data_IF_865072475924
#
_entry.id   IF_865072475924
#
_cell.length_a   1.000
_cell.length_b   1.000
_cell.length_c   1.000
_cell.angle_alpha   90.00
_cell.angle_beta   90.00
_cell.angle_gamma   90.00
#
_symmetry.space_group_name_H-M   'P 1'
#
loop_
_entity.id
_entity.type
_entity.pdbx_description
1 polymer ?
#
# COMPACT_ATOMS: atom_id res chain seq x y z
N UNK A 1 -19.19 1.89 16.66
CA UNK A 1 -18.19 2.89 16.43
C UNK A 1 -18.58 4.31 17.78
N UNK A 2 -17.23 4.75 18.07
CA UNK A 2 -17.25 5.94 19.39
C UNK A 2 -18.04 6.73 19.20
N UNK A 3 -18.41 7.31 18.01
CA UNK A 3 -19.42 8.54 17.91
C UNK A 3 -21.40 7.52 18.25
N UNK A 4 -21.23 6.62 17.90
CA UNK A 4 -22.57 5.80 18.39
C UNK A 4 -22.65 5.42 19.85
N UNK A 5 -21.48 5.29 20.55
CA UNK A 5 -21.70 4.94 21.61
C UNK A 5 -21.42 6.42 22.70
N UNK A 6 -21.20 7.44 22.06
CA UNK A 6 -21.14 9.19 22.38
C UNK A 6 -22.62 9.94 22.28
N UNK A 7 -23.56 8.99 21.47
CA UNK A 7 -24.55 9.43 20.58
C UNK A 7 -23.98 11.18 19.80
N UNK A 8 -22.77 11.07 19.46
CA UNK A 8 -22.54 11.82 18.72
C UNK A 8 -22.72 11.83 17.02
N UNK A 9 -22.53 13.14 16.75
CA UNK A 9 -22.71 13.26 14.81
C UNK A 9 -21.39 12.86 14.54
N UNK A 10 -21.16 11.70 12.95
CA UNK A 10 -20.71 11.16 12.44
C UNK A 10 -19.96 12.80 11.29
N UNK A 11 -18.24 12.86 10.98
CA UNK A 11 -18.20 13.67 10.47
C UNK A 11 -17.18 12.79 9.44
N UNK A 12 -17.07 12.95 7.94
CA UNK A 12 -16.51 11.97 7.24
C UNK A 12 -16.03 13.45 6.11
N UNK A 13 -14.29 13.44 6.03
CA UNK A 13 -13.44 14.43 4.95
C UNK A 13 -13.44 13.72 3.69
N UNK A 14 -13.76 13.41 2.68
CA UNK A 14 -13.35 13.37 1.47
C UNK A 14 -11.87 13.69 0.85
N UNK A 15 -11.76 12.56 -0.18
CA UNK A 15 -10.82 12.81 -0.76
C UNK A 15 -10.48 14.19 -1.82
N UNK A 16 -11.93 14.07 -2.59
CA UNK A 16 -12.24 15.38 -3.38
C UNK A 16 -13.31 15.93 -3.08
N UNK A 17 -13.55 17.18 -3.74
CA UNK A 17 -14.95 17.91 -3.36
C UNK A 17 -16.18 17.76 -4.33
N UNK A 18 -17.20 17.77 -4.52
CA UNK A 18 -18.00 16.86 -4.95
C UNK A 18 -18.14 17.79 -6.62
N UNK A 19 -17.93 17.49 -7.72
CA UNK A 19 -17.90 17.92 -8.74
C UNK A 19 -19.40 19.06 -9.10
N UNK A 20 -20.57 18.34 -8.94
CA UNK A 20 -21.55 18.50 -8.81
C UNK A 20 -22.28 19.40 -7.04
N UNK A 21 -22.83 20.20 -6.95
CA UNK A 21 -23.57 20.15 -5.82
C UNK A 21 -22.89 21.02 -4.65
N UNK A 22 -22.83 21.15 -3.54
CA UNK A 22 -22.69 22.39 -2.50
C UNK A 22 -20.81 22.31 -2.39
N UNK A 23 -20.26 21.61 -2.84
CA UNK A 23 -18.92 21.52 -3.09
C UNK A 23 -18.13 21.24 -1.74
N UNK A 24 -18.89 20.76 -0.89
CA UNK A 24 -18.11 20.49 0.68
C UNK A 24 -17.04 19.27 0.62
N UNK A 25 -16.31 19.46 1.39
CA UNK A 25 -15.04 18.73 1.55
C UNK A 25 -15.48 17.34 2.77
N UNK A 26 -16.65 18.25 3.60
CA UNK A 26 -17.18 17.59 4.95
C UNK A 26 -18.30 17.17 5.07
N UNK A 27 -18.73 15.82 4.72
CA UNK A 27 -19.93 15.35 4.97
C UNK A 27 -20.48 14.73 6.39
N UNK A 28 -21.57 14.72 6.89
CA UNK A 28 -22.27 14.57 8.14
C UNK A 28 -23.52 16.25 8.92
N UNK A 29 -23.96 16.18 9.34
CA UNK A 29 -24.97 16.72 9.99
C UNK A 29 -24.03 17.67 11.52
N UNK A 30 -23.61 18.80 11.25
CA UNK A 30 -22.92 20.04 12.36
C UNK A 30 -23.24 21.46 11.91
N UNK A 31 -23.04 22.00 13.35
CA UNK A 31 -23.51 23.35 13.42
C UNK A 31 -21.99 24.30 13.03
N UNK A 32 -21.66 25.90 13.01
CA UNK A 32 -21.11 26.46 12.63
C UNK A 32 -20.50 26.75 14.33
N UNK A 33 -18.95 26.55 14.75
CA UNK A 33 -18.96 27.10 15.72
C UNK A 33 -19.06 25.79 17.06
N UNK A 34 -19.32 24.90 16.37
CA UNK A 34 -19.42 23.58 17.63
C UNK A 34 -17.87 22.89 17.42
N UNK A 35 -17.59 22.26 18.61
CA UNK A 35 -16.24 21.92 18.72
C UNK A 35 -16.44 19.98 18.21
N UNK A 36 -15.05 19.79 17.29
CA UNK A 36 -14.79 18.55 16.72
C UNK A 36 -13.91 17.34 16.99
N UNK A 37 -14.02 16.55 17.41
CA UNK A 37 -12.97 15.69 18.04
C UNK A 37 -12.38 14.77 17.09
N UNK A 38 -11.18 15.00 16.63
CA UNK A 38 -10.10 14.04 15.35
C UNK A 38 -10.31 12.69 15.96
N UNK A 39 -10.36 11.90 15.48
CA UNK A 39 -9.89 10.35 16.03
C UNK A 39 -8.86 9.39 14.98
N UNK A 40 -8.04 9.07 15.08
CA UNK A 40 -6.78 8.31 14.19
C UNK A 40 -6.78 7.00 15.04
N UNK A 41 -6.02 6.41 14.25
CA UNK A 41 -5.64 5.49 14.33
C UNK A 41 -4.05 5.63 14.71
N UNK A 42 -3.51 6.02 13.93
CA UNK A 42 -2.01 5.90 13.74
C UNK A 42 -1.61 7.96 13.54
N UNK A 43 -0.73 8.47 14.62
CA UNK A 43 -0.09 9.55 14.18
C UNK A 43 1.53 9.11 13.56
N UNK A 44 2.13 10.10 12.70
CA UNK A 44 3.07 9.91 12.41
C UNK A 44 3.50 11.26 12.48
N UNK A 45 4.01 12.46 11.37
CA UNK A 45 3.83 14.02 11.51
C UNK A 45 2.99 14.95 11.76
N UNK A 46 1.48 14.27 11.75
CA UNK A 46 0.63 15.20 11.63
C UNK A 46 0.15 15.66 10.37
N UNK A 47 0.32 16.01 9.40
CA UNK A 47 0.18 16.55 8.01
C UNK A 47 -1.67 16.44 7.60
N UNK A 48 -1.19 15.04 7.90
CA UNK A 48 -3.20 14.67 7.31
C UNK A 48 -3.82 15.12 8.27
N UNK A 49 -3.58 15.28 9.74
CA UNK A 49 -4.57 16.00 10.49
C UNK A 49 -4.74 17.08 10.67
N UNK A 50 -3.86 18.45 10.36
CA UNK A 50 -3.97 19.36 9.87
C UNK A 50 -4.61 19.76 8.90
N UNK A 51 -4.36 18.91 7.67
CA UNK A 51 -5.41 19.34 6.76
C UNK A 51 -6.64 19.45 6.72
N UNK A 52 -6.94 18.24 7.73
CA UNK A 52 -8.67 17.92 8.03
C UNK A 52 -9.05 18.98 8.78
N UNK A 53 -7.97 19.26 9.54
CA UNK A 53 -8.20 20.33 10.82
C UNK A 53 -8.51 21.95 10.28
N UNK A 54 -7.82 22.15 9.00
CA UNK A 54 -8.20 23.43 7.95
C UNK A 54 -9.43 23.32 7.10
N UNK A 55 -9.74 21.87 6.91
CA UNK A 55 -10.97 21.68 6.02
C UNK A 55 -12.52 21.92 7.12
N UNK A 56 -12.20 21.14 8.56
CA UNK A 56 -12.94 21.78 9.87
C UNK A 56 -13.10 23.01 9.42
N UNK A 57 -12.16 24.02 9.91
CA UNK A 57 -12.16 25.09 10.43
C UNK A 57 -12.56 26.04 8.86
N UNK A 58 -12.55 25.88 8.06
CA UNK A 58 -13.05 26.19 7.22
C UNK A 58 -14.92 26.24 7.18
N UNK A 59 -15.31 25.21 7.18
CA UNK A 59 -16.62 24.82 7.79
C UNK A 59 -17.43 25.62 8.95
N UNK A 60 -16.24 26.22 9.67
CA UNK A 60 -16.81 26.86 10.92
C UNK A 60 -16.60 25.87 12.04
N UNK A 61 -16.29 24.95 12.53
CA UNK A 61 -15.91 24.30 13.24
C UNK A 61 -14.51 24.28 13.75
N UNK A 62 -14.37 24.32 15.74
CA UNK A 62 -13.65 24.28 16.39
C UNK A 62 -12.73 23.21 16.46
N UNK A 63 -11.59 22.66 15.89
CA UNK A 63 -10.88 21.56 16.19
C UNK A 63 -9.87 21.79 16.91
N UNK A 64 -9.27 21.06 18.53
CA UNK A 64 -8.29 21.29 19.31
C UNK A 64 -7.58 20.49 19.99
N UNK A 65 -8.43 19.23 19.80
CA UNK A 65 -8.53 17.82 20.37
C UNK A 65 -7.45 16.78 19.46
N UNK A 66 -7.52 15.99 19.36
CA UNK A 66 -7.25 14.87 18.83
C UNK A 66 -6.71 13.38 19.42
N UNK A 67 -7.13 12.37 19.08
CA UNK A 67 -7.33 11.71 19.50
C UNK A 67 -6.38 10.47 18.80
N UNK A 68 -5.71 9.52 19.09
CA UNK A 68 -5.19 8.14 18.52
C UNK A 68 -4.56 7.44 19.31
N UNK A 69 -4.76 5.78 18.45
CA UNK A 69 -4.50 5.03 19.32
C UNK A 69 -3.07 4.45 19.48
N UNK A 70 -2.18 5.36 18.35
CA UNK A 70 -0.72 4.88 18.05
C UNK A 70 0.11 6.13 17.84
N UNK A 71 0.95 6.98 18.82
CA UNK A 71 1.38 7.89 18.33
C UNK A 71 2.87 7.34 18.22
N UNK A 72 3.41 7.54 17.00
CA UNK A 72 4.76 6.85 16.29
C UNK A 72 5.94 7.75 17.07
N UNK A 73 6.08 9.18 17.14
CA UNK A 73 6.78 9.55 18.17
C UNK A 73 7.38 10.66 16.87
N UNK A 74 7.17 11.02 15.83
CA UNK A 74 7.43 11.57 14.38
C UNK A 74 7.26 12.53 14.39
N UNK A 75 7.11 13.80 15.35
CA UNK A 75 7.39 14.95 15.32
C UNK A 75 5.71 15.32 15.15
N UNK A 76 4.78 14.71 15.01
CA UNK A 76 3.12 14.86 15.09
C UNK A 76 2.61 15.81 16.45
N UNK A 77 3.07 15.36 17.70
CA UNK A 77 2.82 16.30 18.80
C UNK A 77 3.32 17.84 18.51
N UNK A 78 4.56 18.19 18.79
CA UNK A 78 5.05 19.22 18.22
C UNK A 78 4.49 20.40 17.06
N UNK A 79 4.14 19.14 15.94
CA UNK A 79 4.01 20.32 15.10
C UNK A 79 2.14 20.25 14.77
N UNK A 80 1.49 19.52 15.73
CA UNK A 80 0.31 19.90 15.86
C UNK A 80 0.35 21.28 16.83
N UNK A 81 1.29 21.18 18.01
CA UNK A 81 0.80 22.17 18.94
C UNK A 81 1.10 23.35 18.51
N UNK A 82 1.77 23.39 17.50
CA UNK A 82 2.22 24.75 16.82
C UNK A 82 0.75 25.53 16.13
N UNK A 83 0.30 24.64 15.79
CA UNK A 83 -1.50 24.87 15.65
C UNK A 83 -3.11 25.21 16.69
N UNK A 84 -2.06 24.77 18.15
CA UNK A 84 -3.22 24.94 18.95
C UNK A 84 -4.19 23.74 19.10
N UNK A 85 -3.44 22.67 18.42
CA UNK A 85 -3.70 21.02 18.66
C UNK A 85 -2.76 20.45 19.33
N UNK A 86 -4.31 19.63 20.31
CA UNK A 86 -3.34 18.61 21.60
C UNK A 86 -3.37 17.27 20.65
N UNK A 87 -2.73 16.65 20.68
CA UNK A 87 -3.00 15.37 20.32
C UNK A 87 -2.61 14.44 21.56
N UNK A 88 -3.77 13.59 22.00
CA UNK A 88 -3.68 12.84 22.58
C UNK A 88 -3.13 11.00 22.33
N UNK A 89 -2.77 10.50 23.00
CA UNK A 89 -2.21 9.06 22.57
C UNK A 89 -2.81 8.03 23.54
N UNK A 90 -3.30 6.64 22.91
CA UNK A 90 -3.03 5.61 23.77
C UNK A 90 -1.78 5.05 24.62
N UNK A 91 -1.20 4.70 23.53
CA UNK A 91 0.40 4.12 23.23
C UNK A 91 1.23 5.17 22.38
N UNK A 92 2.31 5.42 22.98
CA UNK A 92 3.88 5.79 21.87
C UNK A 92 4.30 4.43 21.45
N UNK A 93 5.03 4.78 20.50
CA UNK A 93 5.89 4.04 20.04
C UNK A 93 7.15 3.65 21.01
N UNK A 94 7.39 4.42 21.82
CA UNK A 94 8.69 4.33 22.60
C UNK A 94 7.83 3.33 23.67
N UNK A 95 6.68 3.32 24.25
CA UNK A 95 6.16 2.47 25.09
C UNK A 95 5.71 1.10 24.57
N UNK A 96 5.83 0.95 23.47
CA UNK A 96 6.08 -0.38 22.32
C UNK A 96 6.96 -1.04 22.68
N UNK A 97 8.05 0.17 22.29
CA UNK A 97 9.69 -0.89 21.99
C UNK A 97 9.91 -0.96 23.50
N UNK A 98 9.81 -0.24 24.73
CA UNK A 98 10.18 -0.75 26.02
C UNK A 98 9.42 -2.01 26.01
N UNK A 99 8.23 -2.45 25.88
CA UNK A 99 7.40 -3.51 26.03
C UNK A 99 7.96 -4.58 25.35
N UNK A 100 8.65 -4.48 24.28
CA UNK A 100 8.75 -5.55 23.15
C UNK A 100 10.72 -6.03 23.77
N UNK A 101 11.15 -4.74 24.26
CA UNK A 101 12.15 -5.23 24.53
C UNK A 101 12.36 -6.12 26.18
N UNK A 102 11.92 -6.00 27.09
CA UNK A 102 11.08 -6.05 28.74
C UNK A 102 10.54 -7.30 27.99
N UNK A 103 10.03 -7.81 26.92
CA UNK A 103 9.76 -9.53 26.82
C UNK A 103 10.34 -10.23 25.83
N UNK A 104 11.38 -9.60 25.98
CA UNK A 104 12.74 -10.29 25.21
C UNK A 104 12.18 -10.67 23.37
N UNK A 105 11.28 -10.26 22.81
CA UNK A 105 10.89 -9.95 21.74
C UNK A 105 12.02 -9.50 20.36
N UNK A 106 12.48 -8.05 21.25
CA UNK A 106 13.30 -7.94 20.09
C UNK A 106 14.40 -7.35 21.07
N UNK A 107 15.84 -7.24 20.62
CA UNK A 107 17.17 -6.98 21.42
C UNK A 107 17.21 -5.12 21.36
N UNK A 108 18.26 -4.96 22.67
CA UNK A 108 18.31 -3.30 23.04
C UNK A 108 18.63 -2.99 21.57
N UNK A 109 19.87 -3.48 21.23
CA UNK A 109 20.19 -2.95 19.87
C UNK A 109 19.53 -3.02 18.73
N UNK A 110 18.44 -4.23 18.72
CA UNK A 110 17.73 -3.74 17.32
C UNK A 110 16.78 -2.75 17.74
N UNK A 111 16.12 -2.43 18.69
CA UNK A 111 15.35 -1.22 19.02
C UNK A 111 16.45 0.19 18.93
N UNK A 112 17.71 0.36 18.93
CA UNK A 112 17.92 1.06 18.51
C UNK A 112 18.47 1.66 17.14
N UNK A 113 18.52 0.45 16.28
CA UNK A 113 17.63 0.78 15.37
C UNK A 113 16.51 1.03 14.41
N UNK A 114 15.99 0.80 15.37
CA UNK A 114 14.34 0.86 14.89
C UNK A 114 14.14 2.67 15.25
N UNK A 115 14.83 3.02 16.49
CA UNK A 115 14.43 4.50 16.68
C UNK A 115 15.51 5.23 15.51
N UNK A 116 16.41 4.47 15.15
CA UNK A 116 17.32 5.77 14.20
C UNK A 116 16.68 5.74 12.66
N UNK A 117 15.28 4.60 12.48
CA UNK A 117 14.90 4.77 11.09
C UNK A 117 13.68 5.69 11.35
N UNK A 118 12.49 5.23 12.41
CA UNK A 118 12.12 6.73 13.12
C UNK A 118 12.39 7.94 13.07
N UNK A 119 13.50 8.25 13.16
CA UNK A 119 14.04 9.51 13.21
C UNK A 119 14.17 10.08 11.79
N UNK A 120 14.65 9.48 11.00
CA UNK A 120 14.88 9.30 9.36
C UNK A 120 13.54 9.64 8.72
N UNK A 121 12.71 8.75 8.92
CA UNK A 121 11.51 9.17 8.02
C UNK A 121 10.66 10.66 8.82
N UNK A 122 11.18 10.96 9.68
CA UNK A 122 10.59 12.30 10.08
C UNK A 122 11.29 13.26 9.06
N UNK A 123 12.60 13.49 8.67
CA UNK A 123 13.30 14.32 7.53
C UNK A 123 12.55 14.25 6.35
N UNK A 124 11.88 13.12 5.93
CA UNK A 124 11.57 13.24 4.73
C UNK A 124 10.51 13.90 4.26
N UNK A 125 9.59 13.82 5.35
CA UNK A 125 8.27 14.98 5.37
C UNK A 125 8.19 16.26 6.26
N UNK A 126 9.59 16.66 5.88
CA UNK A 126 9.82 18.55 6.58
C UNK A 126 10.03 19.06 5.43
N UNK A 127 10.23 18.38 4.63
CA UNK A 127 10.96 19.00 2.96
C UNK A 127 10.49 19.43 1.87
N UNK A 128 8.98 19.76 2.32
CA UNK A 128 7.95 20.18 1.05
C UNK A 128 7.60 21.58 0.86
N UNK A 129 9.12 22.18 1.44
CA UNK A 129 9.30 23.57 1.13
C UNK A 129 10.17 23.68 0.68
N UNK A 130 10.91 24.19 -0.26
CA UNK A 130 12.01 24.38 -1.09
C UNK A 130 13.00 25.22 -0.43
N UNK A 131 14.46 24.36 -0.42
CA UNK A 131 15.91 25.07 -0.31
C UNK A 131 16.66 23.86 -0.52
N UNK A 132 16.98 23.69 -2.18
CA UNK A 132 18.16 23.24 -1.83
C UNK A 132 19.33 23.84 -1.40
N UNK A 133 19.87 23.49 -0.50
CA UNK A 133 21.53 24.00 0.12
C UNK A 133 22.13 22.63 0.55
N UNK A 134 23.05 22.23 0.20
CA UNK A 134 24.25 21.37 0.09
C UNK A 134 24.55 20.87 1.50
N UNK A 135 24.49 19.67 1.93
CA UNK A 135 25.71 19.03 2.85
C UNK A 135 25.72 17.69 2.27
N UNK A 136 27.67 17.53 2.05
CA UNK A 136 27.67 16.22 1.74
C UNK A 136 27.16 15.00 2.82
N UNK A 137 26.07 14.46 2.86
CA UNK A 137 25.91 13.23 3.30
C UNK A 137 25.91 12.38 2.67
N UNK A 138 26.69 11.49 2.48
CA UNK A 138 26.02 10.07 1.19
C UNK A 138 24.89 9.85 1.02
N UNK A 139 24.27 10.31 0.05
CA UNK A 139 23.39 9.79 -0.95
C UNK A 139 23.41 8.82 -1.25
N UNK A 140 22.70 7.74 -0.28
CA UNK A 140 22.24 6.05 -0.57
C UNK A 140 21.13 6.23 -2.13
N UNK A 141 22.07 6.34 -2.82
CA UNK A 141 21.41 6.42 -4.26
C UNK A 141 20.34 5.38 -4.51
N UNK A 142 18.92 5.42 -4.10
CA UNK A 142 18.55 4.10 -4.26
C UNK A 142 17.81 3.88 -5.62
N UNK A 143 18.77 3.48 -6.42
CA UNK A 143 18.36 3.44 -8.07
C UNK A 143 18.38 2.14 -7.79
N UNK A 144 17.48 1.50 -9.13
CA UNK A 144 17.01 0.08 -9.00
C UNK A 144 18.49 -0.92 -9.21
N UNK A 145 19.54 -0.10 -10.04
CA UNK A 145 20.72 -0.27 -10.11
C UNK A 145 21.61 -0.97 -8.91
N UNK A 146 21.60 -0.07 -7.75
CA UNK A 146 21.67 0.02 -6.47
C UNK A 146 21.38 -1.44 -5.63
N UNK A 147 19.95 -1.67 -6.19
CA UNK A 147 19.34 -2.65 -5.65
C UNK A 147 19.56 -3.80 -5.89
N UNK A 148 20.04 -3.79 -7.06
CA UNK A 148 20.20 -5.00 -7.85
C UNK A 148 20.68 -6.41 -7.11
N UNK A 149 21.84 -6.40 -6.32
CA UNK A 149 22.72 -7.66 -6.09
C UNK A 149 21.80 -7.69 -4.29
N UNK A 150 21.04 -7.25 -4.41
CA UNK A 150 19.84 -7.36 -2.95
C UNK A 150 18.59 -8.29 -3.10
N UNK A 151 18.08 -7.73 -4.82
CA UNK A 151 17.04 -8.34 -5.31
C UNK A 151 17.07 -9.57 -5.78
N UNK A 152 18.33 -9.40 -6.25
CA UNK A 152 18.76 -10.93 -7.30
C UNK A 152 19.02 -12.62 -6.74
N UNK A 153 18.54 -11.72 -5.42
CA UNK A 153 18.60 -13.88 -4.64
C UNK A 153 17.16 -14.07 -4.85
N UNK A 154 16.60 -13.64 -5.34
CA UNK A 154 14.68 -13.85 -5.35
C UNK A 154 14.29 -14.06 -7.25
N UNK A 155 14.04 -14.58 -7.73
CA UNK A 155 13.29 -15.40 -8.75
C UNK A 155 12.56 -14.11 -9.28
N UNK A 156 11.12 -14.33 -8.60
CA UNK A 156 10.32 -12.91 -8.87
C UNK A 156 11.24 -11.47 -9.39
N UNK A 157 11.59 -11.22 -8.21
CA UNK A 157 12.60 -9.57 -8.14
C UNK A 157 13.72 -9.66 -9.53
N UNK A 158 14.33 -10.44 -9.65
CA UNK A 158 14.49 -10.58 -10.86
C UNK A 158 14.54 -10.28 -12.14
N UNK A 159 13.70 -11.23 -12.02
CA UNK A 159 12.62 -10.78 -13.09
C UNK A 159 11.88 -9.48 -13.65
N UNK A 160 11.49 -9.13 -12.45
CA UNK A 160 10.58 -7.47 -12.47
C UNK A 160 11.64 -6.37 -12.89
N UNK A 161 12.90 -6.44 -11.36
CA UNK A 161 13.88 -5.42 -11.71
C UNK A 161 14.38 -5.58 -13.17
N UNK A 162 14.84 -6.83 -13.79
CA UNK A 162 15.42 -6.87 -14.78
C UNK A 162 14.23 -6.18 -16.36
N UNK A 163 13.16 -6.38 -15.98
CA UNK A 163 12.10 -5.34 -16.83
C UNK A 163 12.35 -4.23 -16.78
N UNK A 164 12.23 -3.55 -15.69
CA UNK A 164 12.45 -2.18 -15.22
C UNK A 164 13.13 -1.89 -15.85
N UNK A 165 14.89 -2.30 -15.54
CA UNK A 165 15.72 -1.82 -15.75
C UNK A 165 16.09 -1.50 -17.40
N UNK A 166 15.63 -2.66 -18.01
CA UNK A 166 15.40 -2.85 -19.79
C UNK A 166 14.32 -1.62 -20.43
N UNK A 167 13.65 -1.62 -19.43
CA UNK A 167 12.24 -0.51 -20.12
C UNK A 167 12.35 0.43 -20.04
N UNK A 168 13.27 0.70 -18.79
CA UNK A 168 13.35 1.95 -18.09
C UNK A 168 11.52 2.16 -17.46
N UNK A 169 11.30 1.61 -16.94
CA UNK A 169 9.54 1.29 -17.02
C UNK A 169 9.29 0.71 -15.25
N UNK A 170 8.67 1.95 -14.47
CA UNK A 170 8.42 1.16 -12.89
C UNK A 170 6.45 1.12 -12.71
N UNK A 171 6.30 1.39 -14.24
CA UNK A 171 4.76 1.22 -14.28
C UNK A 171 3.89 -0.04 -14.48
N UNK A 172 2.95 -0.07 -13.13
CA UNK A 172 1.89 -1.48 -12.93
C UNK A 172 0.52 -1.05 -13.70
N UNK A 173 -0.17 -1.47 -15.01
CA UNK A 173 -1.19 -1.18 -15.18
C UNK A 173 -2.35 -2.03 -15.21
N UNK A 174 -3.31 -1.78 -14.17
CA UNK A 174 -4.75 -2.67 -14.26
C UNK A 174 -5.47 -2.82 -15.23
N UNK A 175 -5.97 -3.67 -16.43
CA UNK A 175 -7.06 -3.82 -17.61
C UNK A 175 -7.74 -4.53 -16.41
N UNK A 176 -8.62 -3.59 -15.97
CA UNK A 176 -10.29 -4.09 -15.45
C UNK A 176 -10.65 -4.00 -16.57
N UNK A 177 -11.49 -5.18 -17.87
CA UNK A 177 -12.02 -5.48 -18.40
C UNK A 177 -12.72 -6.28 -18.40
N UNK A 178 -13.78 -6.74 -18.94
CA UNK A 178 -14.54 -8.51 -19.49
C UNK A 178 -14.50 -8.95 -20.26
N UNK A 179 -14.38 -8.17 -21.40
CA UNK A 179 -14.27 -9.32 -22.49
C UNK A 179 -12.67 -9.19 -22.95
N UNK A 180 -12.21 -10.72 -23.21
CA UNK A 180 -10.74 -11.14 -23.59
C UNK A 180 -10.15 -9.73 -24.96
N UNK A 181 -11.02 -9.76 -25.94
CA UNK A 181 -10.62 -8.77 -27.01
C UNK A 181 -10.10 -8.03 -26.72
N UNK A 182 -10.81 -6.83 -26.10
CA UNK A 182 -9.96 -5.61 -25.39
C UNK A 182 -9.26 -5.37 -24.75
N UNK A 183 -9.53 -6.65 -23.74
CA UNK A 183 -7.86 -6.76 -23.22
C UNK A 183 -6.76 -6.94 -23.86
N UNK A 184 -6.62 -7.50 -24.02
CA UNK A 184 -5.60 -8.09 -25.48
C UNK A 184 -4.97 -7.01 -26.33
N UNK A 185 -6.32 -6.13 -26.97
CA UNK A 185 -6.03 -4.78 -27.79
C UNK A 185 -5.51 -3.75 -26.73
N UNK A 186 -5.45 -3.78 -25.62
CA UNK A 186 -4.78 -2.83 -24.66
C UNK A 186 -3.68 -3.07 -24.31
N UNK A 187 -3.57 -4.34 -23.80
CA UNK A 187 -2.32 -4.68 -23.45
C UNK A 187 -1.28 -4.67 -24.67
N UNK A 188 -1.51 -5.02 -25.91
CA UNK A 188 -0.70 -5.32 -27.26
C UNK A 188 -0.35 -3.47 -27.19
N UNK A 189 -1.28 -2.34 -27.29
CA UNK A 189 -1.49 -1.51 -27.13
C UNK A 189 0.01 -0.54 -26.27
N UNK A 190 -0.23 -1.14 -24.81
CA UNK A 190 0.84 -0.81 -23.77
C UNK A 190 1.70 -1.56 -23.72
N UNK A 191 1.84 -2.94 -23.39
CA UNK A 191 2.70 -3.79 -23.48
C UNK A 191 4.40 -3.57 -23.44
N UNK A 192 4.40 -2.47 -24.31
CA UNK A 192 5.94 -2.04 -24.40
C UNK A 192 6.02 -0.85 -23.85
N UNK A 193 5.55 -0.38 -23.14
CA UNK A 193 6.07 0.42 -22.12
C UNK A 193 5.55 0.05 -20.48
N UNK A 194 4.88 -1.05 -20.06
CA UNK A 194 5.07 -1.25 -18.50
C UNK A 194 5.95 -2.54 -18.12
N UNK A 195 6.15 -2.30 -16.90
CA UNK A 195 6.61 -3.72 -16.29
C UNK A 195 5.59 -4.88 -16.04
N UNK A 196 4.66 -4.35 -15.32
CA UNK A 196 3.53 -5.47 -15.62
C UNK A 196 2.19 -5.21 -15.56
N UNK A 197 1.26 -6.07 -15.93
CA UNK A 197 -0.16 -5.75 -16.22
C UNK A 197 -0.61 -6.80 -14.94
N UNK A 198 -1.31 -5.81 -14.41
CA UNK A 198 -2.68 -6.38 -12.82
C UNK A 198 -3.93 -7.32 -14.23
N UNK A 199 -4.63 -8.09 -14.20
CA UNK A 199 -5.89 -8.70 -13.81
C UNK A 199 -6.90 -9.13 -12.89
N UNK A 200 -7.98 -9.15 -13.11
CA UNK A 200 -8.94 -9.61 -12.44
C UNK A 200 -9.70 -11.10 -13.61
N UNK A 201 -8.94 -11.96 -13.58
CA UNK A 201 -9.22 -13.17 -14.33
C UNK A 201 -11.19 -13.47 -14.41
N UNK A 202 -10.92 -13.36 -12.84
CA UNK A 202 -12.60 -13.86 -12.50
C UNK A 202 -13.15 -12.90 -12.68
N UNK A 203 -13.01 -11.84 -13.68
CA UNK A 203 -14.28 -10.65 -14.08
C UNK A 203 -14.47 -10.93 -15.60
N UNK A 204 -13.82 -11.99 -16.27
CA UNK A 204 -13.52 -12.08 -17.69
C UNK A 204 -14.91 -12.84 -18.09
N UNK A 205 -15.64 -12.37 -19.02
CA UNK A 205 -17.09 -13.21 -19.11
C UNK A 205 -16.79 -14.07 -20.48
N UNK A 206 -15.37 -14.23 -21.29
CA UNK A 206 -15.33 -15.14 -22.40
C UNK A 206 -13.69 -15.68 -21.78
N UNK A 207 -13.58 -15.88 -20.58
CA UNK A 207 -11.90 -16.27 -20.19
C UNK A 207 -12.01 -18.19 -20.78
N UNK A 208 -10.79 -18.04 -21.37
CA UNK A 208 -10.49 -19.42 -22.24
C UNK A 208 -8.88 -19.92 -22.07
N UNK A 209 -8.57 -20.35 -22.59
CA UNK A 209 -6.89 -21.18 -22.67
C UNK A 209 -6.33 -20.37 -23.99
N UNK A 210 -7.49 -20.53 -25.15
CA UNK A 210 -6.48 -19.46 -26.16
C UNK A 210 -6.72 -18.06 -25.81
N UNK A 211 -7.22 -16.97 -24.58
CA UNK A 211 -7.01 -16.23 -24.31
C UNK A 211 -5.46 -16.53 -23.19
N UNK A 212 -5.32 -16.72 -22.72
CA UNK A 212 -4.32 -17.72 -21.55
C UNK A 212 -3.05 -17.77 -23.01
N UNK A 213 -3.13 -18.38 -24.44
CA UNK A 213 -1.98 -18.75 -24.78
C UNK A 213 -1.69 -17.05 -25.57
N UNK A 214 -2.61 -16.25 -25.38
CA UNK A 214 -2.34 -15.18 -26.43
C UNK A 214 -1.57 -13.97 -25.03
N UNK A 215 -2.28 -13.92 -24.57
CA UNK A 215 -1.70 -12.86 -23.19
C UNK A 215 -0.16 -13.41 -23.14
N UNK A 216 0.26 -15.07 -22.51
CA UNK A 216 1.15 -15.49 -22.31
C UNK A 216 2.93 -14.97 -23.37
N UNK A 217 1.83 -15.19 -24.41
CA UNK A 217 2.89 -14.67 -26.15
C UNK A 217 2.79 -13.40 -26.14
N UNK A 218 2.25 -12.39 -25.68
CA UNK A 218 2.01 -10.82 -25.72
C UNK A 218 3.15 -10.59 -24.60
N UNK A 219 3.72 -11.05 -23.25
CA UNK A 219 4.00 -11.73 -21.99
C UNK A 219 5.65 -11.68 -22.38
N UNK A 220 5.98 -12.64 -23.41
CA UNK A 220 7.33 -13.01 -23.33
C UNK A 220 7.58 -11.87 -24.37
N UNK A 221 6.39 -11.48 -25.78
CA UNK A 221 7.09 -10.83 -26.92
C UNK A 221 7.20 -9.28 -25.99
N UNK A 222 6.64 -8.61 -25.86
CA UNK A 222 6.17 -7.11 -25.28
C UNK A 222 7.21 -7.21 -23.93
N UNK A 223 7.52 -8.26 -23.04
CA UNK A 223 8.96 -8.27 -21.82
C UNK A 223 8.33 -7.59 -20.70
N UNK A 224 6.74 -8.16 -20.14
CA UNK A 224 6.20 -7.63 -19.24
C UNK A 224 5.39 -8.61 -18.55
N UNK A 225 5.34 -8.33 -16.82
CA UNK A 225 4.86 -9.42 -16.08
C UNK A 225 3.66 -9.84 -15.62
N UNK A 226 2.96 -10.96 -15.83
CA UNK A 226 1.76 -11.21 -15.46
C UNK A 226 0.97 -10.99 -14.45
N UNK A 227 0.20 -10.40 -13.56
CA UNK A 227 -0.34 -10.60 -12.13
C UNK A 227 -1.04 -10.37 -12.07
N UNK A 228 -1.96 -11.73 -11.10
CA UNK A 228 -3.26 -11.72 -11.09
C UNK A 228 -3.62 -11.54 -9.54
N UNK A 229 -4.20 -10.35 -9.55
CA UNK A 229 -5.10 -10.08 -8.77
C UNK A 229 -6.29 -10.80 -7.46
N UNK A 230 -5.55 -11.56 -7.66
CA UNK A 230 -6.57 -13.06 -7.15
C UNK A 230 -7.21 -12.66 -5.17
N UNK A 231 -6.20 -12.14 -4.91
CA UNK A 231 -6.64 -11.61 -3.06
C UNK A 231 -6.97 -12.97 -2.54
N UNK A 232 -5.89 -13.53 -2.91
CA UNK A 232 -6.04 -15.19 -1.93
C UNK A 232 -6.27 -15.09 -0.21
N UNK A 233 -7.33 -15.40 0.28
CA UNK A 233 -7.59 -15.42 1.56
C UNK A 233 -7.74 -16.49 2.37
N UNK A 234 -7.07 -17.87 1.93
CA UNK A 234 -7.80 -18.99 2.38
C UNK A 234 -6.65 -19.86 3.08
N UNK A 235 -6.14 -20.71 3.74
CA UNK A 235 -5.13 -21.62 4.04
C UNK A 235 -4.78 -23.10 3.42
N UNK A 236 -3.22 -23.81 3.11
CA UNK A 236 -3.58 -24.90 2.78
C UNK A 236 -3.62 -25.49 1.42
N UNK A 237 -4.37 -26.95 1.09
CA UNK A 237 -5.02 -26.95 0.10
C UNK A 237 -6.14 -26.60 -0.83
N UNK A 238 -7.22 -25.53 -0.20
CA UNK A 238 -8.14 -25.21 -0.67
C UNK A 238 -7.26 -23.80 -1.62
N UNK A 239 -6.04 -22.77 -0.91
CA UNK A 239 -5.26 -22.40 -1.84
C UNK A 239 -4.72 -22.99 -3.05
N UNK A 240 -3.84 -24.00 -2.55
CA UNK A 240 -3.40 -24.34 -4.06
C UNK A 240 -4.47 -25.17 -4.95
N UNK A 241 -5.18 -25.75 -4.38
CA UNK A 241 -6.92 -26.12 -5.53
C UNK A 241 -7.31 -24.43 -6.13
N UNK A 242 -7.40 -23.65 -5.41
CA UNK A 242 -7.68 -22.02 -6.39
C UNK A 242 -7.07 -21.92 -7.17
N UNK A 243 -5.30 -22.22 -7.15
CA UNK A 243 -4.44 -22.00 -8.20
C UNK A 243 -3.81 -22.65 -9.13
N UNK A 244 -4.73 -23.84 -8.95
CA UNK A 244 -4.07 -25.47 -9.69
C UNK A 244 -5.11 -25.86 -10.34
N UNK A 245 -6.54 -25.47 -9.96
CA UNK A 245 -7.97 -25.88 -10.25
C UNK A 245 -8.73 -25.27 -10.92
N UNK A 246 -9.52 -25.75 -11.16
CA UNK A 246 -10.98 -24.45 -11.66
C UNK A 246 -10.41 -24.35 -13.47
N UNK A 247 -11.89 -23.25 -13.70
CA UNK A 247 -11.34 -22.82 -14.61
C UNK A 247 -10.39 -21.58 -14.96
N UNK A 248 -9.85 -21.44 -14.03
CA UNK A 248 -8.51 -20.23 -14.29
C UNK A 248 -7.67 -20.98 -14.25
N UNK A 249 -6.90 -21.51 -13.59
CA UNK A 249 -5.39 -22.39 -13.54
C UNK A 249 -4.72 -21.53 -13.40
N UNK A 250 -4.96 -20.30 -12.42
CA UNK A 250 -3.89 -18.92 -12.34
C UNK A 250 -2.16 -19.02 -12.81
N UNK A 251 -2.12 -20.55 -12.12
CA UNK A 251 -0.47 -20.77 -11.59
C UNK A 251 0.16 -21.31 -13.13
N UNK A 252 -0.54 -21.78 -13.68
CA UNK A 252 -0.03 -22.06 -14.98
C UNK A 252 0.13 -20.68 -16.05
N UNK A 253 0.45 -19.24 -15.58
CA UNK A 253 -0.02 -18.49 -16.24
C UNK A 253 0.21 -17.07 -15.80
N UNK A 254 0.11 -16.86 -14.95
CA UNK A 254 0.44 -15.42 -14.04
C UNK A 254 1.92 -15.62 -13.51
N UNK A 255 2.47 -14.88 -13.27
CA UNK A 255 3.92 -14.50 -13.15
C UNK A 255 4.37 -14.36 -11.35
N UNK A 256 3.00 -13.34 -10.73
CA UNK A 256 2.18 -13.18 -9.56
C UNK A 256 0.96 -12.93 -9.24
N UNK A 257 0.92 -13.56 -8.36
CA UNK A 257 -0.30 -13.58 -7.33
C UNK A 257 -0.43 -12.44 -6.30
N UNK A 258 -1.77 -11.95 -6.06
CA UNK A 258 -1.83 -11.41 -4.70
C UNK A 258 -2.44 -12.33 -3.42
N UNK A 259 -2.20 -12.24 -2.13
CA UNK A 259 -2.50 -13.17 -1.13
C UNK A 259 -3.39 -12.25 0.40
N UNK A 260 -3.91 -12.21 0.83
CA UNK A 260 -3.53 -11.96 2.25
C UNK A 260 -2.92 -12.29 3.64
N UNK A 261 -2.75 -11.48 4.65
CA UNK A 261 -2.49 -11.68 5.77
C UNK A 261 -2.94 -12.57 6.53
N UNK A 262 -4.19 -12.35 6.51
CA UNK A 262 -5.24 -12.83 7.80
C UNK A 262 -5.03 -14.38 7.86
N UNK A 263 -5.04 -15.18 6.51
CA UNK A 263 -4.43 -16.76 7.23
C UNK A 263 -3.15 -16.96 7.77
N UNK A 264 -2.24 -16.13 8.32
CA UNK A 264 -0.92 -16.51 8.87
C UNK A 264 0.02 -16.80 7.20
N UNK A 265 1.46 -17.19 7.74
CA UNK A 265 2.12 -17.98 6.71
C UNK A 265 1.91 -18.94 6.21
N UNK A 266 0.91 -19.85 6.55
CA UNK A 266 0.95 -21.06 5.70
C UNK A 266 0.15 -20.81 3.89
N UNK A 267 -0.44 -19.60 3.99
CA UNK A 267 -0.60 -18.90 2.79
C UNK A 267 0.68 -19.00 2.13
N UNK A 268 1.53 -18.83 2.18
CA UNK A 268 2.56 -18.91 1.76
C UNK A 268 3.73 -19.77 1.59
N UNK A 269 3.23 -20.65 2.05
CA UNK A 269 4.18 -22.26 2.11
C UNK A 269 2.78 -22.77 1.36
N UNK A 270 1.80 -22.33 1.07
CA UNK A 270 0.87 -23.29 0.13
C UNK A 270 1.58 -22.67 -1.49
N UNK A 271 1.83 -21.30 -1.28
CA UNK A 271 1.95 -20.82 -2.79
C UNK A 271 3.61 -21.35 -3.34
N UNK A 272 4.26 -21.24 -2.12
CA UNK A 272 6.21 -21.91 -2.32
C UNK A 272 5.72 -23.02 -2.96
N UNK A 273 5.18 -23.87 -2.73
CA UNK A 273 4.94 -25.70 -2.88
C UNK A 273 4.51 -25.51 -4.53
N UNK A 274 3.61 -24.32 -4.84
CA UNK A 274 3.14 -24.49 -6.22
C UNK A 274 4.51 -23.47 -6.64
N UNK A 275 4.96 -22.53 -6.96
CA UNK A 275 5.94 -22.28 -7.40
C UNK A 275 7.59 -23.38 -7.50
N UNK A 276 7.84 -24.30 -6.61
CA UNK A 276 8.54 -25.15 -7.06
C UNK A 276 8.16 -25.93 -7.78
N UNK A 277 6.41 -26.48 -7.78
CA UNK A 277 6.24 -27.41 -9.23
C UNK A 277 5.94 -27.14 -10.30
N UNK A 278 5.28 -25.42 -10.28
CA UNK A 278 5.05 -24.64 -11.98
C UNK A 278 5.98 -23.67 -12.48
N UNK A 279 6.44 -23.64 -13.56
CA UNK A 279 7.50 -22.65 -14.17
C UNK A 279 7.00 -21.18 -14.33
N UNK A 280 5.86 -21.17 -14.08
CA UNK A 280 5.37 -19.37 -14.51
C UNK A 280 4.74 -18.92 -13.25
N UNK A 281 4.43 -19.20 -12.16
CA UNK A 281 4.45 -18.52 -11.15
C UNK A 281 5.52 -18.50 -10.10
N UNK A 282 6.40 -17.50 -9.81
CA UNK A 282 7.44 -17.03 -9.45
C UNK A 282 7.33 -16.38 -8.05
N UNK A 283 6.05 -16.14 -7.18
CA UNK A 283 5.77 -15.57 -6.04
C UNK A 283 4.67 -15.57 -5.45
N UNK A 284 4.22 -14.40 -4.84
CA UNK A 284 3.11 -13.43 -4.05
C UNK A 284 3.18 -12.25 -3.43
N UNK A 285 2.34 -11.61 -3.66
CA UNK A 285 2.58 -10.34 -2.97
C UNK A 285 1.57 -10.16 -2.04
#
# INVERSE_FOLDING_TARGET
LISSNLEAPMLIKRKEAKAYGTKKLIEGSYETGKKCLIIEDVVTSGASILETVKALKQEGLICVDVICALNREQGGVERLAKEGINLHSLVSMTAILDYLVSSETISAERRVEIEALLKNTSLANTNVEGKENGTNGATNSWTLESRKSLLEANSLNSMVLNVMLKKQTNLCVAVDETNKEKILQTIQSIGGYVCAIKLHADIIDDFDQDFVEELTTLSKQLNFIIFADRKLADTGNTVELQLTHGNLHIADWANVVTVHSVPGPSILHSVGNIIKQNKALKGAL
#
